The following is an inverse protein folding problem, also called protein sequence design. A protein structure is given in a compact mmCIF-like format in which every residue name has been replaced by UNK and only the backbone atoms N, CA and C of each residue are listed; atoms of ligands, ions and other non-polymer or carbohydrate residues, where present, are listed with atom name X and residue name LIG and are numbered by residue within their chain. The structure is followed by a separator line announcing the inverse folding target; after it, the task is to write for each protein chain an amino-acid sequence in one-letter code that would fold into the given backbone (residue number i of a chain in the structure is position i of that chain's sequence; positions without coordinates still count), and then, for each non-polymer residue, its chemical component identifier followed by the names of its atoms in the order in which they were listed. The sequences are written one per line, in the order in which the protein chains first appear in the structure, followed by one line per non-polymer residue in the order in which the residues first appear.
data_IF_902600359254
#
_entry.id   IF_902600359254
#
_cell.length_a   1.000
_cell.length_b   1.000
_cell.length_c   1.000
_cell.angle_alpha   90.00
_cell.angle_beta   90.00
_cell.angle_gamma   90.00
#
_symmetry.space_group_name_H-M   'P 1'
#
loop_
_entity.id
_entity.type
_entity.pdbx_description
1 polymer ?
#
# COMPACT_ATOMS: atom_id res chain seq x y z
N UNK A 1 10.70 4.02 40.25
CA UNK A 1 10.53 3.78 38.75
C UNK A 1 9.47 3.48 38.28
N UNK A 2 8.17 3.82 37.64
CA UNK A 2 6.95 3.82 37.86
C UNK A 2 7.35 2.67 35.91
N UNK A 3 6.74 1.69 35.98
CA UNK A 3 6.17 0.81 34.66
C UNK A 3 4.52 1.52 34.30
N UNK A 4 4.13 2.30 34.69
CA UNK A 4 2.84 2.81 34.40
C UNK A 4 3.32 3.83 33.13
N UNK A 5 4.57 4.55 32.56
CA UNK A 5 4.82 5.74 32.23
C UNK A 5 5.00 4.86 30.71
N UNK A 6 5.77 3.01 30.97
CA UNK A 6 6.13 2.25 29.58
C UNK A 6 5.05 1.57 28.52
N UNK A 7 3.93 1.39 29.50
CA UNK A 7 3.15 0.77 28.51
C UNK A 7 2.06 1.95 27.67
N UNK A 8 2.08 2.89 28.39
CA UNK A 8 1.38 4.30 27.55
C UNK A 8 2.34 4.86 26.35
N UNK A 9 3.31 5.03 26.40
CA UNK A 9 4.88 5.17 25.28
C UNK A 9 4.47 4.05 24.10
N UNK A 10 4.39 2.79 24.40
CA UNK A 10 4.22 1.36 23.11
C UNK A 10 2.94 1.46 22.82
N UNK A 11 2.04 1.80 23.36
CA UNK A 11 0.75 2.24 22.99
C UNK A 11 0.23 2.97 22.02
N UNK A 12 1.33 4.31 22.14
CA UNK A 12 0.91 5.29 21.55
C UNK A 12 1.47 5.12 19.87
N UNK A 13 3.15 4.45 20.18
CA UNK A 13 4.07 4.29 19.28
C UNK A 13 3.01 3.21 18.21
N UNK A 14 2.51 2.24 18.70
CA UNK A 14 1.76 1.26 18.17
C UNK A 14 1.13 1.79 16.98
N UNK A 15 -0.01 2.92 18.09
CA UNK A 15 -1.32 3.38 17.01
C UNK A 15 -0.33 3.91 16.00
N UNK A 16 0.65 5.40 15.93
CA UNK A 16 0.92 6.19 14.94
C UNK A 16 1.73 4.99 13.99
N UNK A 17 2.09 4.00 13.79
CA UNK A 17 2.25 2.93 12.96
C UNK A 17 1.39 2.56 12.48
N UNK A 18 0.17 1.92 13.03
CA UNK A 18 -0.99 1.73 12.39
C UNK A 18 -1.48 3.05 11.32
N UNK A 19 -1.40 4.26 12.02
CA UNK A 19 -2.02 5.41 11.64
C UNK A 19 -1.53 5.74 10.01
N UNK A 20 -0.02 5.51 10.06
CA UNK A 20 1.39 5.39 9.11
C UNK A 20 0.90 4.71 7.92
N UNK A 21 0.54 3.56 8.04
CA UNK A 21 0.48 2.14 7.51
C UNK A 21 -1.18 2.34 6.97
N UNK A 22 -1.75 3.10 7.29
CA UNK A 22 -3.16 2.97 7.00
C UNK A 22 -3.32 4.11 5.71
N UNK A 23 -2.76 5.22 5.77
CA UNK A 23 -2.17 6.27 4.80
C UNK A 23 -1.50 5.72 3.44
N UNK A 24 -0.40 5.08 4.35
CA UNK A 24 0.26 4.57 2.91
C UNK A 24 -0.35 3.16 1.98
N UNK A 25 -1.40 2.18 2.74
CA UNK A 25 -2.02 1.49 2.16
C UNK A 25 -2.81 2.57 1.17
N UNK A 26 -3.65 3.51 1.35
CA UNK A 26 -4.68 4.55 0.78
C UNK A 26 -3.74 5.23 -0.36
N UNK A 27 -2.89 5.39 -0.27
CA UNK A 27 -2.11 5.86 -1.50
C UNK A 27 -1.54 4.58 -2.13
N UNK A 28 -1.23 3.75 -2.08
CA UNK A 28 -0.80 2.59 -2.66
C UNK A 28 -1.93 2.17 -3.31
N UNK A 29 -3.38 2.21 -3.06
CA UNK A 29 -4.92 1.75 -3.60
C UNK A 29 -5.19 2.82 -4.58
N UNK A 30 -5.05 4.09 -4.30
CA UNK A 30 -5.18 4.96 -5.22
C UNK A 30 -4.11 5.24 -6.45
N UNK A 31 -3.12 4.73 -5.95
CA UNK A 31 -1.70 4.35 -7.33
C UNK A 31 -2.63 3.09 -8.11
N UNK A 32 -2.88 2.27 -7.93
CA UNK A 32 -3.07 0.89 -8.45
C UNK A 32 -4.51 1.17 -9.52
N UNK A 33 -5.35 2.37 -8.76
CA UNK A 33 -6.91 2.86 -9.43
C UNK A 33 -6.51 3.54 -10.16
N UNK A 34 -5.21 4.65 -10.51
CA UNK A 34 -4.71 5.44 -11.39
C UNK A 34 -4.49 4.87 -12.73
N UNK A 35 -3.18 3.65 -12.39
CA UNK A 35 -2.68 2.97 -13.04
C UNK A 35 -3.59 2.07 -14.12
N UNK A 36 -4.67 1.08 -13.45
CA UNK A 36 -5.49 0.33 -14.11
C UNK A 36 -6.49 1.37 -14.87
N UNK A 37 -6.67 2.64 -14.72
CA UNK A 37 -7.31 3.51 -15.67
C UNK A 37 -6.52 4.07 -16.71
N UNK A 38 -5.65 4.29 -16.46
CA UNK A 38 -4.32 4.65 -17.45
C UNK A 38 -4.35 3.33 -18.58
N UNK A 39 -4.20 2.23 -17.70
CA UNK A 39 -3.94 0.85 -18.46
C UNK A 39 -5.39 0.95 -19.65
N UNK A 40 -6.41 1.21 -18.92
CA UNK A 40 -7.75 0.61 -19.82
C UNK A 40 -8.13 2.01 -20.63
N UNK A 41 -7.92 2.61 -20.28
CA UNK A 41 -7.48 4.09 -21.44
C UNK A 41 -6.79 3.81 -22.56
N UNK A 42 -5.90 2.61 -22.87
CA UNK A 42 -4.12 2.91 -23.52
C UNK A 42 -3.40 3.93 -23.85
N UNK A 43 -3.23 4.42 -22.09
CA UNK A 43 -2.19 5.52 -21.85
C UNK A 43 -1.02 4.79 -21.17
N UNK A 44 0.48 5.24 -21.88
CA UNK A 44 1.34 4.64 -20.50
C UNK A 44 1.44 4.70 -19.18
N UNK A 45 1.43 3.93 -18.26
CA UNK A 45 1.33 4.12 -17.04
C UNK A 45 2.76 3.36 -16.28
N UNK A 46 2.84 3.50 -14.88
CA UNK A 46 3.88 2.95 -14.50
C UNK A 46 3.54 2.47 -13.06
N UNK A 47 4.63 1.30 -12.30
CA UNK A 47 4.21 1.11 -11.20
C UNK A 47 5.28 1.60 -10.02
N UNK A 48 5.67 2.80 -10.49
CA UNK A 48 6.66 3.48 -9.74
C UNK A 48 6.37 4.31 -8.22
N UNK A 49 5.36 4.36 -8.65
CA UNK A 49 4.03 5.06 -7.46
C UNK A 49 3.52 4.14 -5.93
N UNK A 50 2.90 3.01 -6.78
CA UNK A 50 2.65 1.56 -6.20
C UNK A 50 3.70 1.54 -5.37
N UNK A 51 4.72 0.91 -6.10
CA UNK A 51 6.18 0.47 -5.23
C UNK A 51 6.85 1.24 -4.17
N UNK A 52 6.76 2.35 -4.55
CA UNK A 52 7.42 3.57 -3.53
C UNK A 52 6.72 3.33 -2.37
N UNK A 53 5.26 3.56 -2.06
CA UNK A 53 4.29 2.94 -1.26
C UNK A 53 4.47 2.27 -0.97
N UNK A 54 4.50 1.10 -1.09
CA UNK A 54 4.52 -0.39 -1.11
C UNK A 54 6.35 -1.05 0.27
N UNK A 55 7.09 -0.04 -0.37
CA UNK A 55 8.82 -0.02 0.39
C UNK A 55 8.52 0.91 1.14
N UNK A 56 7.61 2.13 1.26
CA UNK A 56 7.54 2.54 3.15
C UNK A 56 6.47 1.68 3.78
N UNK A 57 5.54 0.81 3.15
CA UNK A 57 5.00 -0.15 3.79
C UNK A 57 5.62 -1.21 4.72
N UNK A 58 6.34 -1.52 3.59
CA UNK A 58 7.81 -2.40 3.92
C UNK A 58 8.66 -2.36 4.90
N UNK A 59 8.77 -1.26 4.79
CA UNK A 59 9.82 -0.38 6.16
C UNK A 59 9.40 -0.15 7.56
N UNK A 60 8.28 -0.23 7.34
CA UNK A 60 7.39 -0.33 8.93
C UNK A 60 6.77 -1.57 9.06
N UNK A 61 6.71 -2.43 8.35
CA UNK A 61 6.64 -3.69 8.64
C UNK A 61 7.07 -4.47 9.53
N UNK A 62 8.73 -3.99 9.01
CA UNK A 62 10.21 -4.44 10.16
C UNK A 62 9.77 -4.43 11.18
N UNK A 63 9.08 -3.38 11.94
CA UNK A 63 8.87 -3.95 12.87
C UNK A 63 7.86 -4.13 13.73
N UNK A 64 7.05 -5.39 13.05
CA UNK A 64 6.53 -6.59 13.58
C UNK A 64 5.10 -5.80 14.12
N UNK A 65 4.91 -4.53 13.57
CA UNK A 65 2.95 -3.85 13.81
C UNK A 65 2.04 -4.36 12.75
N UNK A 66 2.54 -4.66 10.98
CA UNK A 66 1.92 -3.61 10.10
C UNK A 66 2.01 -5.35 8.91
N UNK A 67 1.47 -5.53 8.65
CA UNK A 67 2.03 -6.94 7.46
C UNK A 67 2.93 -6.37 6.05
N UNK A 68 3.63 -6.73 5.74
CA UNK A 68 4.17 -6.69 4.47
C UNK A 68 3.47 -7.20 3.53
N UNK A 69 3.41 -5.93 2.39
CA UNK A 69 3.06 -5.90 0.55
C UNK A 69 3.68 -6.41 -0.38
N UNK A 70 3.14 -7.59 -1.12
CA UNK A 70 3.84 -7.50 -2.63
C UNK A 70 4.20 -6.39 -3.47
N UNK A 71 5.00 -6.38 -4.18
CA UNK A 71 6.09 -5.05 -5.61
C UNK A 71 4.50 -5.41 -6.62
N UNK A 72 4.42 -4.81 -6.96
CA UNK A 72 3.26 -4.59 -8.41
C UNK A 72 4.26 -4.64 -9.37
N UNK A 73 4.28 -5.49 -10.41
CA UNK A 73 5.31 -5.49 -11.76
C UNK A 73 4.13 -4.80 -13.04
N UNK A 74 4.02 -4.20 -13.66
CA UNK A 74 3.06 -4.04 -14.82
C UNK A 74 2.32 -4.96 -15.47
N UNK A 75 2.41 -6.05 -15.90
CA UNK A 75 1.89 -7.32 -16.24
C UNK A 75 0.55 -7.67 -15.37
N UNK A 76 1.30 -7.71 -13.70
CA UNK A 76 0.18 -7.66 -12.92
C UNK A 76 -1.59 -6.21 -12.48
N UNK A 77 -0.89 -5.48 -13.58
CA UNK A 77 -2.01 -4.49 -13.73
C UNK A 77 -2.73 -4.30 -14.55
N UNK A 78 -1.74 -5.13 -16.01
CA UNK A 78 -2.31 -5.31 -17.15
C UNK A 78 -3.15 -6.49 -16.93
N UNK A 79 -2.82 -7.49 -16.48
CA UNK A 79 -3.93 -8.35 -16.37
C UNK A 79 -5.22 -8.39 -15.51
N UNK A 80 -4.89 -6.91 -14.18
CA UNK A 80 -6.20 -7.09 -13.59
C UNK A 80 -6.62 -6.10 -14.60
N UNK A 81 -6.57 -5.03 -14.75
CA UNK A 81 -7.10 -4.52 -16.11
C UNK A 81 -8.06 -5.06 -16.88
N UNK A 82 -7.14 -5.95 -17.23
CA UNK A 82 -7.93 -6.95 -18.39
C UNK A 82 -9.15 -7.73 -18.05
N UNK A 83 -8.82 -8.45 -17.01
CA UNK A 83 -10.39 -9.43 -15.98
C UNK A 83 -11.57 -8.35 -15.52
N UNK A 84 -10.86 -6.75 -15.46
CA UNK A 84 -12.28 -5.94 -15.37
C UNK A 84 -12.80 -5.63 -16.45
N UNK A 85 -12.11 -5.80 -17.79
CA UNK A 85 -12.82 -5.14 -18.65
C UNK A 85 -13.89 -6.55 -19.39
N UNK A 86 -13.05 -7.84 -19.39
CA UNK A 86 -14.22 -9.13 -18.88
C UNK A 86 -15.56 -9.25 -18.73
N UNK A 87 -15.43 -8.94 -17.60
CA UNK A 87 -16.53 -8.48 -16.25
C UNK A 87 -17.61 -7.38 -16.67
N UNK A 88 -17.23 -6.60 -17.57
CA UNK A 88 -18.16 -5.53 -18.01
C UNK A 88 -19.05 -5.75 -19.47
N UNK A 89 -18.52 -6.77 -19.94
CA UNK A 89 -19.68 -7.26 -21.00
C UNK A 89 -20.68 -8.40 -20.46
#
# INVERSE_FOLDING_TARGET
MSVHKDITKHSTRQNQLVQKFMKLDEERERAIDEAVKLCQAGEAFTTDRINEATREINTLARQGVVPQRKTVTVEMVEEYAARLNLNKQ
#
